data_IF_848250429404
#
_entry.id   IF_848250429404
#
_cell.length_a   1.000
_cell.length_b   1.000
_cell.length_c   1.000
_cell.angle_alpha   90.00
_cell.angle_beta   90.00
_cell.angle_gamma   90.00
#
_symmetry.space_group_name_H-M   'P 1'
#
loop_
_entity.id
_entity.type
_entity.pdbx_description
1 polymer ?
#
# COMPACT_ATOMS: atom_id res chain seq x y z
N UNK A 1 1.07 -12.44 59.30
CA UNK A 1 0.80 -13.74 59.82
C UNK A 1 -0.31 -14.51 59.45
N UNK A 2 -0.25 -16.07 59.13
CA UNK A 2 -0.97 -17.16 58.53
C UNK A 2 -1.99 -17.73 59.57
N UNK A 3 -3.12 -18.14 59.34
CA UNK A 3 -4.07 -18.41 59.99
C UNK A 3 -4.58 -19.84 59.19
N UNK A 4 -4.92 -20.91 59.93
CA UNK A 4 -5.51 -22.03 59.60
C UNK A 4 -6.57 -22.28 59.68
N UNK A 5 -7.02 -22.19 58.68
CA UNK A 5 -8.77 -22.43 58.00
C UNK A 5 -9.79 -23.63 58.46
N UNK A 6 -11.01 -22.83 58.83
CA UNK A 6 -11.78 -24.16 59.57
C UNK A 6 -11.66 -23.97 61.02
N UNK A 7 -11.37 -23.25 61.73
CA UNK A 7 -10.55 -23.25 63.12
C UNK A 7 -12.12 -22.27 63.97
N UNK A 8 -12.86 -21.98 63.58
CA UNK A 8 -14.03 -21.31 64.00
C UNK A 8 -13.66 -19.80 64.44
N UNK A 9 -12.40 -19.23 63.94
CA UNK A 9 -12.34 -17.87 63.94
C UNK A 9 -13.00 -16.92 63.48
N UNK A 10 -13.26 -15.63 64.23
CA UNK A 10 -14.64 -14.99 63.74
C UNK A 10 -14.77 -14.42 62.53
N UNK A 11 -13.31 -13.63 62.69
CA UNK A 11 -12.86 -12.94 61.51
C UNK A 11 -12.60 -13.56 60.11
N UNK A 12 -12.54 -14.80 60.34
CA UNK A 12 -11.78 -15.53 59.29
C UNK A 12 -12.82 -16.13 58.51
N UNK A 13 -13.66 -16.25 59.28
CA UNK A 13 -15.78 -16.50 58.92
C UNK A 13 -16.11 -15.21 58.19
N UNK A 14 -16.15 -14.34 58.57
CA UNK A 14 -16.21 -13.24 58.30
C UNK A 14 -16.28 -12.77 56.88
N UNK A 15 -14.70 -13.25 56.47
CA UNK A 15 -14.03 -12.78 55.18
C UNK A 15 -14.09 -13.73 54.39
N UNK A 16 -14.44 -15.10 54.92
CA UNK A 16 -15.09 -16.27 53.95
C UNK A 16 -16.09 -15.97 53.29
N UNK A 17 -17.23 -15.47 54.58
CA UNK A 17 -18.63 -15.37 54.23
C UNK A 17 -18.83 -13.77 52.61
N UNK A 18 -17.62 -12.66 53.00
CA UNK A 18 -17.48 -11.92 52.31
C UNK A 18 -17.58 -12.24 51.44
N UNK A 19 -16.25 -13.29 51.26
CA UNK A 19 -15.80 -13.74 49.50
C UNK A 19 -16.94 -14.60 49.11
N UNK A 20 -17.37 -15.49 49.43
CA UNK A 20 -18.73 -16.20 48.45
C UNK A 20 -20.20 -15.18 48.45
N UNK A 21 -20.10 -14.11 49.04
CA UNK A 21 -21.31 -13.34 48.72
C UNK A 21 -20.24 -12.65 47.26
N UNK A 22 -19.71 -12.37 47.49
CA UNK A 22 -18.82 -11.30 46.17
C UNK A 22 -18.64 -12.19 44.61
N UNK A 23 -18.17 -13.69 45.22
CA UNK A 23 -18.33 -14.55 44.25
C UNK A 23 -19.64 -14.94 43.18
N UNK A 24 -20.56 -15.01 44.22
CA UNK A 24 -21.96 -15.23 43.45
C UNK A 24 -22.94 -14.39 42.79
N UNK A 25 -22.22 -12.65 43.01
CA UNK A 25 -22.81 -11.59 42.40
C UNK A 25 -22.29 -12.15 40.75
N UNK A 26 -23.40 -11.72 40.49
CA UNK A 26 -23.50 -11.88 39.25
C UNK A 26 -23.79 -10.29 38.28
N UNK A 27 -23.72 -9.16 38.90
CA UNK A 27 -23.78 -7.63 38.66
C UNK A 27 -22.49 -7.15 38.63
N UNK A 28 -21.52 -7.88 38.62
CA UNK A 28 -20.30 -7.75 38.32
C UNK A 28 -20.01 -7.02 36.75
N UNK A 29 -19.80 -6.05 36.19
CA UNK A 29 -19.34 -5.36 35.20
C UNK A 29 -18.27 -6.18 34.79
N UNK A 30 -18.40 -6.98 33.86
CA UNK A 30 -17.32 -7.78 32.65
C UNK A 30 -16.63 -6.61 32.31
N UNK A 31 -15.71 -6.53 32.86
CA UNK A 31 -14.07 -5.40 32.10
C UNK A 31 -13.92 -6.45 31.13
N UNK A 32 -14.01 -5.96 29.61
CA UNK A 32 -13.41 -6.72 28.73
C UNK A 32 -12.20 -5.98 28.48
N UNK A 33 -11.29 -6.73 29.46
CA UNK A 33 -9.89 -6.93 29.44
C UNK A 33 -9.42 -7.11 28.47
N UNK A 34 -9.47 -6.66 27.35
CA UNK A 34 -8.79 -6.86 25.58
C UNK A 34 -7.60 -6.47 26.17
N UNK A 35 -6.72 -7.60 25.46
CA UNK A 35 -5.16 -7.83 25.58
C UNK A 35 -4.81 -6.74 25.21
N UNK A 36 -3.40 -5.76 25.67
CA UNK A 36 -2.49 -4.73 24.94
C UNK A 36 -2.26 -5.02 23.53
N UNK A 37 -2.97 -6.54 22.91
CA UNK A 37 -2.01 -6.83 21.70
C UNK A 37 -3.62 -6.73 20.79
N UNK A 38 -4.28 -6.88 21.82
CA UNK A 38 -5.47 -6.88 20.28
C UNK A 38 -6.10 -5.29 20.47
N UNK A 39 -6.01 -4.75 20.98
CA UNK A 39 -6.15 -3.38 21.00
C UNK A 39 -5.20 -2.53 20.11
N UNK A 40 -3.61 -2.88 20.04
CA UNK A 40 -2.88 -2.46 19.01
C UNK A 40 -3.04 -2.93 17.67
N UNK A 41 -3.88 -4.25 17.76
CA UNK A 41 -3.84 -4.80 16.33
C UNK A 41 -5.62 -4.31 16.22
N UNK A 42 -6.03 -3.79 16.45
CA UNK A 42 -7.59 -3.60 16.61
C UNK A 42 -7.25 -1.54 16.17
N UNK A 43 -5.80 -1.07 16.80
CA UNK A 43 -5.63 0.56 16.35
C UNK A 43 -5.07 0.62 14.98
N UNK A 44 -4.45 -0.67 14.71
CA UNK A 44 -3.34 -0.90 13.51
C UNK A 44 -4.55 -0.64 12.08
N UNK A 45 -5.70 -1.79 12.72
CA UNK A 45 -6.48 -2.25 11.44
C UNK A 45 -7.31 -0.93 10.87
N UNK A 46 -7.57 -0.32 12.25
CA UNK A 46 -8.40 1.36 11.98
C UNK A 46 -8.01 1.87 11.13
N UNK A 47 -6.60 2.30 11.72
CA UNK A 47 -5.38 3.61 11.03
C UNK A 47 -5.38 2.93 9.52
N UNK A 48 -5.28 1.76 8.83
CA UNK A 48 -5.16 1.09 7.96
C UNK A 48 -6.59 1.43 7.44
N UNK A 49 -7.55 1.08 7.53
CA UNK A 49 -8.97 1.42 6.92
C UNK A 49 -9.12 2.94 6.87
N UNK A 50 -8.59 3.66 7.93
CA UNK A 50 -8.66 5.19 7.33
C UNK A 50 -7.93 5.87 6.35
N UNK A 51 -6.54 5.51 6.39
CA UNK A 51 -5.71 5.88 5.06
C UNK A 51 -6.48 4.68 4.20
N UNK A 52 -6.94 4.10 3.87
CA UNK A 52 -7.16 3.37 2.59
C UNK A 52 -8.54 4.39 2.20
N UNK A 53 -9.68 4.93 3.13
CA UNK A 53 -10.72 5.75 2.86
C UNK A 53 -9.85 7.27 2.01
N UNK A 54 -9.29 7.57 2.84
CA UNK A 54 -8.52 8.59 2.35
C UNK A 54 -8.11 8.33 1.07
N UNK A 55 -7.30 6.92 0.48
CA UNK A 55 -6.48 6.99 -0.27
C UNK A 55 -7.96 7.09 -1.68
N UNK A 56 -8.90 6.13 -1.39
CA UNK A 56 -9.92 6.44 -2.06
C UNK A 56 -10.81 7.33 -2.40
N UNK A 57 -10.73 8.80 -1.78
CA UNK A 57 -10.76 9.94 -2.38
C UNK A 57 -9.62 10.66 -3.13
N UNK A 58 -8.42 10.06 -3.63
CA UNK A 58 -7.19 11.03 -4.47
C UNK A 58 -7.93 10.39 -5.70
N UNK A 59 -8.48 11.74 -6.46
CA UNK A 59 -9.23 11.53 -7.50
C UNK A 59 -8.22 11.96 -8.67
N UNK A 60 -7.42 12.58 -8.14
CA UNK A 60 -6.44 13.02 -8.99
C UNK A 60 -4.96 12.48 -8.95
N UNK A 61 -4.65 11.30 -8.52
CA UNK A 61 -3.27 10.69 -8.34
C UNK A 61 -3.29 9.50 -9.46
N UNK A 62 -2.04 9.99 -10.26
CA UNK A 62 -1.72 8.92 -11.07
C UNK A 62 -1.06 7.15 -10.27
N UNK A 63 -0.91 7.81 -9.07
CA UNK A 63 -0.43 6.48 -8.31
C UNK A 63 -1.27 5.19 -8.21
N UNK A 64 -2.83 5.99 -7.75
CA UNK A 64 -3.98 5.43 -7.19
C UNK A 64 -4.56 4.74 -8.78
N UNK A 65 -4.50 4.78 -10.10
CA UNK A 65 -5.22 4.46 -11.30
C UNK A 65 -4.24 2.96 -11.31
N UNK A 66 -2.93 2.98 -10.50
CA UNK A 66 -1.94 1.68 -10.48
C UNK A 66 -2.22 0.87 -9.51
N UNK A 67 -2.41 1.52 -8.18
CA UNK A 67 -2.36 1.13 -6.94
C UNK A 67 -3.16 1.78 -6.48
N UNK A 68 -4.57 1.34 -6.53
CA UNK A 68 -5.92 1.55 -5.61
C UNK A 68 -6.05 0.72 -4.31
N UNK A 69 -4.91 -0.30 -3.69
CA UNK A 69 -5.03 -0.76 -2.69
C UNK A 69 -3.48 -0.91 -2.46
N UNK A 70 -3.45 -0.19 -0.73
CA UNK A 70 -2.56 0.11 0.15
C UNK A 70 -1.79 -1.24 0.81
N UNK A 71 -2.05 -2.07 0.16
CA UNK A 71 -1.09 -3.19 0.17
C UNK A 71 0.48 -3.24 -0.06
N UNK A 72 1.52 -3.90 0.64
CA UNK A 72 2.88 -3.42 0.37
C UNK A 72 3.28 -3.85 -0.86
N UNK A 73 4.29 -2.68 -1.66
CA UNK A 73 4.91 -3.29 -2.74
C UNK A 73 6.14 -3.43 -3.21
N UNK A 74 6.52 -4.92 -2.66
CA UNK A 74 7.61 -5.10 -2.72
C UNK A 74 8.03 -5.11 -3.95
N UNK A 75 9.84 -5.02 -4.34
CA UNK A 75 10.48 -4.45 -5.46
C UNK A 75 10.78 -5.94 -6.41
N UNK A 76 10.57 -6.01 -7.52
CA UNK A 76 10.62 -6.82 -8.28
C UNK A 76 11.89 -7.51 -7.92
N UNK A 77 11.59 -8.70 -7.77
CA UNK A 77 12.91 -10.42 -7.58
C UNK A 77 13.82 -10.43 -8.65
N UNK A 78 14.79 -10.20 -7.97
CA UNK A 78 16.21 -10.10 -8.97
C UNK A 78 16.49 -9.13 -9.82
N UNK A 79 15.64 -7.62 -9.56
CA UNK A 79 15.88 -6.39 -10.19
C UNK A 79 17.04 -5.93 -9.54
N UNK A 80 18.06 -4.90 -10.57
CA UNK A 80 18.91 -4.33 -9.82
C UNK A 80 18.29 -2.77 -9.89
N UNK A 81 19.02 -2.06 -8.69
CA UNK A 81 18.86 -0.80 -7.95
C UNK A 81 17.85 0.27 -9.10
N UNK A 82 18.83 0.55 -10.36
CA UNK A 82 18.60 0.48 -11.87
C UNK A 82 17.24 0.76 -11.95
N UNK A 83 16.85 -0.52 -12.54
CA UNK A 83 15.62 -0.92 -12.61
C UNK A 83 14.35 -0.98 -11.67
N UNK A 84 14.78 -0.72 -10.38
CA UNK A 84 13.80 -0.57 -9.11
C UNK A 84 13.10 0.91 -9.59
N UNK A 85 14.17 2.01 -9.71
CA UNK A 85 14.27 3.34 -9.77
C UNK A 85 13.16 4.01 -11.26
N UNK A 86 13.50 2.99 -12.11
CA UNK A 86 12.45 2.89 -13.77
C UNK A 86 11.63 2.43 -13.44
N UNK A 87 11.03 1.71 -12.63
CA UNK A 87 9.58 1.05 -12.40
C UNK A 87 8.98 2.00 -11.67
N UNK A 88 9.59 2.20 -10.34
CA UNK A 88 9.09 3.61 -9.48
C UNK A 88 8.89 4.66 -10.13
N UNK A 89 9.57 5.21 -10.95
CA UNK A 89 9.56 6.05 -11.74
C UNK A 89 8.23 6.66 -12.83
N UNK A 90 8.13 5.47 -13.01
CA UNK A 90 6.86 5.00 -14.28
C UNK A 90 5.76 4.53 -13.77
N UNK A 91 5.68 4.22 -12.70
CA UNK A 91 4.26 4.54 -11.62
C UNK A 91 3.83 5.46 -11.50
N UNK A 92 4.87 6.23 -10.70
CA UNK A 92 4.12 7.60 -10.32
C UNK A 92 4.31 8.67 -11.64
N UNK A 93 4.63 8.30 -12.46
CA UNK A 93 4.32 8.91 -13.15
C UNK A 93 6.18 9.94 -13.69
N UNK A 94 6.98 9.82 -12.90
CA UNK A 94 7.79 11.22 -12.65
C UNK A 94 8.97 10.55 -13.25
N UNK A 95 9.45 10.81 -14.46
CA UNK A 95 10.42 10.29 -15.42
C UNK A 95 10.85 11.54 -15.89
N UNK A 96 12.19 11.93 -16.77
CA UNK A 96 13.22 12.79 -17.17
C UNK A 96 12.40 13.07 -18.01
N UNK A 97 11.63 12.40 -19.15
CA UNK A 97 11.02 12.71 -20.35
C UNK A 97 9.19 13.10 -20.09
N UNK A 98 8.76 12.83 -19.18
CA UNK A 98 7.63 13.09 -18.97
C UNK A 98 7.70 14.32 -17.73
N UNK A 99 8.49 14.96 -16.66
CA UNK A 99 8.51 16.16 -15.76
C UNK A 99 9.43 16.87 -15.53
N UNK A 100 10.12 16.99 -17.03
CA UNK A 100 11.36 17.62 -17.38
C UNK A 100 11.05 19.26 -17.37
N UNK A 101 10.04 19.03 -18.27
CA UNK A 101 8.91 20.65 -18.28
C UNK A 101 9.05 21.23 -17.15
N UNK A 102 8.38 20.56 -15.70
CA UNK A 102 8.43 21.33 -15.14
C UNK A 102 9.33 21.84 -13.92
N UNK A 103 10.12 20.98 -14.33
CA UNK A 103 11.70 22.05 -13.79
C UNK A 103 12.22 23.07 -14.81
N UNK A 104 12.04 23.11 -16.08
CA UNK A 104 12.38 24.06 -16.67
C UNK A 104 11.04 25.41 -16.70
N UNK A 105 9.53 25.15 -15.78
CA UNK A 105 8.67 25.91 -15.68
C UNK A 105 8.11 25.77 -17.22
N UNK A 106 8.41 25.20 -17.95
CA UNK A 106 7.50 25.18 -19.06
C UNK A 106 6.43 24.57 -19.43
N UNK A 107 5.55 24.44 -20.32
CA UNK A 107 4.25 24.04 -20.78
C UNK A 107 4.85 22.67 -21.28
N UNK A 108 3.59 21.45 -21.14
CA UNK A 108 4.30 19.76 -20.89
C UNK A 108 3.99 20.10 -22.57
N UNK A 109 5.14 18.96 -22.92
CA UNK A 109 5.50 19.38 -24.00
C UNK A 109 4.72 17.73 -24.88
N UNK A 110 4.23 18.09 -26.19
CA UNK A 110 3.87 16.64 -26.74
C UNK A 110 5.08 15.71 -27.21
N UNK A 111 4.92 14.22 -26.93
CA UNK A 111 5.54 13.15 -27.06
C UNK A 111 6.46 13.55 -28.47
N UNK A 112 7.77 13.67 -28.40
CA UNK A 112 8.45 13.28 -29.49
C UNK A 112 8.61 12.61 -29.93
N UNK A 113 7.99 11.29 -29.85
CA UNK A 113 8.18 10.51 -30.56
C UNK A 113 7.22 10.21 -31.92
N UNK A 114 5.62 10.93 -31.48
CA UNK A 114 4.79 11.10 -32.51
C UNK A 114 3.93 12.45 -32.58
N UNK A 115 3.75 13.24 -31.51
CA UNK A 115 3.69 14.54 -31.38
C UNK A 115 2.29 14.70 -31.29
N UNK A 116 1.45 13.48 -31.42
CA UNK A 116 -0.36 13.82 -31.66
C UNK A 116 -0.57 14.13 -29.81
N UNK A 117 0.09 14.23 -29.21
CA UNK A 117 -0.59 13.89 -27.24
C UNK A 117 0.68 14.29 -26.27
N UNK A 118 0.58 15.23 -25.24
CA UNK A 118 1.18 15.53 -24.03
C UNK A 118 1.67 13.86 -23.87
N UNK A 119 2.86 14.22 -23.58
CA UNK A 119 3.40 13.09 -23.06
C UNK A 119 3.69 12.62 -21.94
N UNK A 120 3.19 11.47 -21.60
CA UNK A 120 2.55 10.86 -20.15
C UNK A 120 3.15 9.02 -20.36
N UNK A 121 3.16 8.65 -19.23
CA UNK A 121 3.78 7.08 -19.07
C UNK A 121 2.45 6.60 -20.05
N UNK A 122 1.33 6.58 -19.27
CA UNK A 122 0.06 6.36 -20.55
C UNK A 122 0.05 6.23 -21.83
N UNK A 123 0.48 7.14 -21.86
CA UNK A 123 0.94 7.92 -23.69
C UNK A 123 1.46 6.65 -24.41
N UNK A 124 2.94 6.58 -23.53
CA UNK A 124 4.09 5.55 -23.74
C UNK A 124 3.53 4.16 -24.03
N UNK A 125 3.06 3.74 -22.98
CA UNK A 125 2.84 2.04 -22.58
C UNK A 125 1.49 1.71 -23.42
N UNK A 126 0.84 2.75 -23.75
CA UNK A 126 -0.90 2.36 -23.89
C UNK A 126 -1.17 3.15 -25.35
N UNK A 127 -0.50 4.28 -25.77
CA UNK A 127 -1.24 5.18 -26.84
C UNK A 127 -0.21 5.30 -27.89
N UNK A 128 0.88 5.43 -27.66
CA UNK A 128 1.87 6.41 -28.86
C UNK A 128 2.11 5.21 -29.86
N UNK A 129 1.85 5.80 -31.32
CA UNK A 129 1.68 5.19 -32.33
C UNK A 129 2.95 4.50 -32.40
N UNK A 130 3.60 5.39 -32.61
CA UNK A 130 5.28 5.22 -32.54
C UNK A 130 5.57 4.11 -32.13
N UNK A 131 5.29 3.27 -31.04
CA UNK A 131 5.42 2.04 -30.09
C UNK A 131 4.68 1.12 -30.31
N UNK A 132 3.89 1.19 -31.30
CA UNK A 132 3.14 0.03 -31.89
C UNK A 132 3.56 -1.34 -31.57
N UNK A 133 4.46 -1.01 -32.73
CA UNK A 133 5.26 -2.66 -32.70
C UNK A 133 6.14 -3.22 -31.18
N UNK A 134 6.43 -2.72 -30.55
CA UNK A 134 7.68 -2.98 -29.17
C UNK A 134 6.33 -3.19 -28.25
N UNK A 135 5.20 -2.18 -28.33
CA UNK A 135 3.88 -3.09 -27.34
C UNK A 135 3.55 -3.84 -27.79
N UNK A 136 3.36 -5.26 -28.83
CA UNK A 136 3.39 -6.70 -28.78
C UNK A 136 3.39 -7.54 -28.47
N UNK A 137 4.87 -7.07 -27.03
CA UNK A 137 5.79 -7.97 -26.23
C UNK A 137 4.63 -8.26 -24.95
N UNK A 138 3.68 -7.10 -25.20
CA UNK A 138 2.69 -7.32 -23.79
C UNK A 138 1.60 -7.91 -24.03
N UNK A 139 0.85 -9.00 -23.57
CA UNK A 139 -0.47 -9.65 -23.69
C UNK A 139 -1.36 -8.08 -23.51
N UNK A 140 -2.57 -8.26 -24.38
CA UNK A 140 -3.47 -7.17 -24.22
C UNK A 140 -3.53 -6.91 -22.77
N UNK A 141 -3.37 -5.89 -22.15
CA UNK A 141 -2.56 -5.56 -20.52
C UNK A 141 -3.35 -3.91 -20.30
N UNK A 142 -3.94 -3.52 -19.20
CA UNK A 142 -4.22 -2.37 -18.74
C UNK A 142 -2.66 -1.57 -17.91
N UNK A 143 -2.96 -0.37 -18.07
CA UNK A 143 -1.62 0.46 -17.59
C UNK A 143 -1.03 -0.15 -16.36
N UNK A 144 -2.35 -0.66 -15.27
CA UNK A 144 -1.97 -1.31 -13.97
C UNK A 144 -1.24 -2.39 -14.00
N UNK A 145 -1.81 -3.25 -15.18
CA UNK A 145 -1.17 -4.54 -15.25
C UNK A 145 0.43 -4.73 -15.52
N UNK A 146 0.67 -3.87 -16.89
CA UNK A 146 2.03 -3.47 -17.03
C UNK A 146 3.05 -2.98 -16.56
N UNK A 147 2.01 -2.27 -15.18
CA UNK A 147 3.07 -1.50 -14.40
C UNK A 147 3.53 -2.71 -12.73
N UNK A 148 2.41 -3.76 -12.67
CA UNK A 148 2.34 -5.03 -12.11
C UNK A 148 3.84 -5.52 -11.94
N UNK A 149 4.04 -6.03 -10.21
CA UNK A 149 5.23 -6.57 -10.48
C UNK A 149 5.48 -7.87 -11.39
N UNK A 150 4.34 -8.60 -11.53
CA UNK A 150 4.35 -9.75 -13.05
C UNK A 150 4.99 -9.80 -13.88
N UNK A 151 4.59 -8.46 -14.35
CA UNK A 151 4.94 -8.29 -15.84
C UNK A 151 5.78 -6.91 -15.68
N UNK A 152 7.37 -7.01 -15.13
CA UNK A 152 7.94 -6.25 -14.72
C UNK A 152 9.09 -6.21 -15.56
N UNK A 153 9.23 -7.25 -16.05
CA UNK A 153 10.40 -8.04 -17.30
C UNK A 153 10.04 -7.74 -18.17
N UNK A 154 8.78 -7.86 -18.54
CA UNK A 154 8.18 -7.18 -20.28
C UNK A 154 8.17 -6.00 -20.09
N UNK A 155 8.27 -4.82 -19.16
CA UNK A 155 8.30 -3.64 -19.01
C UNK A 155 9.38 -2.98 -19.01
N UNK A 156 10.37 -3.97 -18.49
CA UNK A 156 12.35 -3.54 -18.80
C UNK A 156 12.66 -3.71 -20.26
N UNK A 157 12.33 -4.51 -20.87
CA UNK A 157 11.97 -5.38 -22.02
C UNK A 157 11.56 -4.35 -23.28
N UNK A 158 10.23 -3.67 -22.93
CA UNK A 158 9.63 -2.52 -23.69
C UNK A 158 10.44 -1.46 -24.04
N UNK A 159 11.33 -1.13 -22.80
CA UNK A 159 11.75 0.04 -22.49
C UNK A 159 13.17 0.22 -23.05
N UNK A 160 13.60 -1.38 -22.88
CA UNK A 160 15.15 -0.81 -23.99
C UNK A 160 14.38 -1.35 -25.41
N UNK A 161 13.67 -2.25 -26.19
CA UNK A 161 13.90 -2.02 -27.44
C UNK A 161 13.37 -0.75 -27.64
N UNK A 162 12.18 0.32 -26.98
CA UNK A 162 11.69 1.64 -27.56
C UNK A 162 13.19 2.32 -27.62
N UNK A 163 14.54 2.34 -27.11
CA UNK A 163 15.42 2.99 -26.72
C UNK A 163 15.06 4.35 -25.64
N UNK A 164 14.29 3.79 -24.80
CA UNK A 164 13.25 4.62 -23.53
C UNK A 164 14.01 4.67 -22.36
N UNK A 165 14.75 3.18 -21.85
CA UNK A 165 15.32 2.94 -20.57
C UNK A 165 16.35 3.77 -19.92
N UNK A 166 17.25 4.32 -20.94
CA UNK A 166 17.97 5.39 -20.43
C UNK A 166 17.42 7.03 -20.26
N UNK A 167 16.00 6.98 -20.68
CA UNK A 167 15.44 8.41 -20.40
C UNK A 167 14.35 8.61 -19.66
N UNK A 168 14.22 7.45 -19.01
CA UNK A 168 13.70 7.65 -17.55
C UNK A 168 14.11 7.67 -16.23
#
# INVERSE_FOLDING_TARGET
>A
MWIPAHKNIPGDEKADIAAKEASTNINIPKIDLTSFKDTARNALKSSKMIHQRLWDQELNNKLYQIKPLLIPNPNPPSSTRRQQVIWTRMKIGHTNITHIHLMRREPRPNCELCNNAPISTAHLLLECPNLTEQRKIFPHLTLKDILSIDNFNYLITFLKISNLYNRI
#
